data_IF_383100845093
#
_entry.id   IF_383100845093
#
_cell.length_a   1.000
_cell.length_b   1.000
_cell.length_c   1.000
_cell.angle_alpha   90.00
_cell.angle_beta   90.00
_cell.angle_gamma   90.00
#
_symmetry.space_group_name_H-M   'P 1'
#
loop_
_entity.id
_entity.type
_entity.pdbx_description
1 polymer ?
#
# COMPACT_ATOMS: atom_id res chain seq x y z
N UNK A 1 13.60 11.44 -8.99
CA UNK A 1 12.34 10.77 -8.67
C UNK A 1 12.94 9.48 -9.14
N UNK A 2 13.02 8.70 -10.42
CA UNK A 2 13.11 7.33 -10.81
C UNK A 2 14.07 6.64 -9.78
N UNK A 3 15.45 7.30 -9.40
CA UNK A 3 16.81 6.82 -8.98
C UNK A 3 16.36 7.10 -7.55
N UNK A 4 15.94 8.05 -6.63
CA UNK A 4 14.85 7.52 -5.32
C UNK A 4 14.16 6.52 -5.27
N UNK A 5 13.27 6.05 -6.09
CA UNK A 5 12.62 5.41 -5.91
C UNK A 5 13.41 3.74 -5.91
N UNK A 6 14.28 3.50 -6.89
CA UNK A 6 15.43 2.74 -7.20
C UNK A 6 15.93 2.73 -6.02
N UNK A 7 16.50 3.44 -5.21
CA UNK A 7 17.23 3.75 -4.17
C UNK A 7 16.67 2.92 -3.17
N UNK A 8 14.85 3.24 -2.80
CA UNK A 8 14.01 3.40 -1.98
C UNK A 8 13.78 2.03 -1.75
N UNK A 9 13.73 1.15 -3.11
CA UNK A 9 13.44 -0.04 -3.27
C UNK A 9 14.52 -1.03 -2.84
N UNK A 10 15.78 -0.17 -3.05
CA UNK A 10 16.68 -1.34 -2.76
C UNK A 10 17.45 -0.94 -1.45
N UNK A 11 16.56 -0.72 -0.21
CA UNK A 11 16.29 -0.16 1.03
C UNK A 11 17.47 0.86 1.40
N UNK A 12 18.37 1.64 0.35
CA UNK A 12 19.09 2.67 1.02
C UNK A 12 18.46 3.53 1.75
N UNK A 13 19.61 4.02 3.24
CA UNK A 13 18.86 4.64 4.01
C UNK A 13 18.96 6.29 3.92
N UNK A 14 20.26 6.46 3.07
CA UNK A 14 20.25 7.61 2.31
C UNK A 14 19.41 8.53 1.37
N UNK A 15 18.57 8.01 0.75
CA UNK A 15 17.09 7.98 -0.11
C UNK A 15 16.59 8.34 1.13
N UNK A 16 16.47 8.29 2.21
CA UNK A 16 15.23 8.81 3.04
C UNK A 16 15.69 10.44 4.13
N UNK A 17 16.81 10.00 3.74
CA UNK A 17 17.84 11.31 4.44
C UNK A 17 17.58 12.61 3.36
N UNK A 18 17.67 11.85 2.15
CA UNK A 18 17.68 12.93 1.10
C UNK A 18 15.98 13.58 0.94
N UNK A 19 15.50 12.67 1.02
CA UNK A 19 13.92 13.04 0.55
C UNK A 19 12.73 13.56 1.71
N UNK A 20 13.44 13.58 2.80
CA UNK A 20 13.03 13.84 4.00
C UNK A 20 13.32 15.62 4.31
N UNK A 21 15.18 15.80 4.10
CA UNK A 21 15.27 17.51 3.58
C UNK A 21 14.43 17.95 2.63
N UNK A 22 14.25 17.06 1.52
CA UNK A 22 13.74 17.69 0.04
C UNK A 22 12.26 18.01 0.00
N UNK A 23 11.66 19.35 0.74
CA UNK A 23 10.38 19.80 1.22
C UNK A 23 9.46 19.56 -0.54
N UNK A 24 10.21 19.34 -1.46
CA UNK A 24 9.72 19.30 -3.16
C UNK A 24 9.54 17.71 -3.24
N UNK A 25 10.22 16.97 -2.52
CA UNK A 25 9.98 15.32 -2.59
C UNK A 25 8.60 15.30 -2.27
N UNK A 26 7.76 15.98 -1.60
CA UNK A 26 6.39 15.65 -1.32
C UNK A 26 5.69 15.39 -2.42
N UNK A 27 5.33 16.25 -3.42
CA UNK A 27 4.86 16.06 -4.66
C UNK A 27 5.24 14.32 -5.33
N UNK A 28 6.57 14.34 -5.22
CA UNK A 28 7.26 13.46 -5.90
C UNK A 28 6.45 11.72 -5.43
N UNK A 29 6.61 12.20 -3.88
CA UNK A 29 6.30 11.04 -3.01
C UNK A 29 4.56 10.82 -3.43
N UNK A 30 4.11 11.97 -3.74
CA UNK A 30 2.30 11.37 -3.79
C UNK A 30 2.19 10.91 -5.37
N UNK A 31 3.15 11.63 -6.11
CA UNK A 31 3.40 10.48 -7.37
C UNK A 31 3.88 9.03 -7.36
N UNK A 32 4.93 8.46 -6.56
CA UNK A 32 4.95 7.21 -6.16
C UNK A 32 4.08 6.52 -5.91
N UNK A 33 3.14 6.95 -4.85
CA UNK A 33 2.18 6.02 -4.60
C UNK A 33 1.08 5.66 -5.48
N UNK A 34 0.74 7.25 -6.19
CA UNK A 34 -0.12 7.69 -7.56
C UNK A 34 0.24 5.90 -8.18
N UNK A 35 1.07 6.05 -8.72
CA UNK A 35 2.15 4.95 -9.57
C UNK A 35 1.70 3.64 -9.13
N UNK A 36 1.74 3.59 -7.87
CA UNK A 36 1.73 2.33 -7.14
C UNK A 36 0.54 1.87 -7.18
N UNK A 37 -0.88 2.80 -6.79
CA UNK A 37 -1.80 2.82 -6.66
C UNK A 37 -2.59 2.31 -8.26
N UNK A 38 -2.25 3.14 -9.59
CA UNK A 38 -2.59 2.60 -10.72
C UNK A 38 -2.16 1.19 -11.32
N UNK A 39 -0.90 0.82 -10.77
CA UNK A 39 -0.28 -0.54 -11.51
C UNK A 39 -1.20 -1.88 -10.24
N UNK A 40 -1.08 -1.06 -9.31
CA UNK A 40 -1.96 -2.42 -8.73
C UNK A 40 -3.26 -2.45 -8.90
N UNK A 41 -4.20 -1.46 -9.44
CA UNK A 41 -5.13 -1.09 -9.99
C UNK A 41 -5.53 -2.03 -11.15
N UNK A 42 -4.28 -1.44 -12.06
CA UNK A 42 -4.53 -2.32 -13.45
C UNK A 42 -4.14 -3.64 -13.59
N UNK A 43 -3.07 -4.00 -12.42
CA UNK A 43 -3.19 -5.80 -12.00
C UNK A 43 -4.60 -6.07 -11.70
N UNK A 44 -4.87 -5.64 -9.98
CA UNK A 44 -6.98 -6.01 -10.20
C UNK A 44 -7.38 -6.33 -11.34
N UNK A 45 -7.47 -5.13 -12.19
CA UNK A 45 -8.52 -5.02 -13.47
C UNK A 45 -8.32 -6.27 -13.88
N UNK A 46 -6.97 -6.19 -14.76
CA UNK A 46 -7.00 -7.55 -15.44
C UNK A 46 -6.83 -8.96 -14.84
N UNK A 47 -7.00 -9.14 -13.64
CA UNK A 47 -6.93 -10.35 -12.71
C UNK A 47 -8.91 -10.89 -13.21
N UNK A 48 -9.25 -9.65 -12.56
CA UNK A 48 -10.75 -9.31 -12.98
C UNK A 48 -11.31 -9.73 -14.24
N UNK A 49 -10.99 -9.39 -15.26
CA UNK A 49 -11.65 -9.66 -16.40
C UNK A 49 -10.96 -11.32 -17.06
N UNK A 50 -10.03 -11.29 -17.26
CA UNK A 50 -8.79 -13.00 -17.15
C UNK A 50 -10.08 -13.38 -16.06
N UNK A 51 -9.92 -13.16 -15.20
CA UNK A 51 -10.56 -14.70 -14.00
C UNK A 51 -11.64 -14.75 -13.62
N UNK A 52 -11.98 -13.80 -13.53
CA UNK A 52 -13.00 -13.47 -12.82
C UNK A 52 -14.43 -12.20 -13.34
N UNK A 53 -14.91 -12.88 -14.66
CA UNK A 53 -15.53 -12.12 -15.39
C UNK A 53 -17.01 -11.47 -15.00
N UNK A 54 -17.39 -12.85 -14.30
CA UNK A 54 -18.97 -12.81 -13.44
C UNK A 54 -19.04 -11.71 -12.29
N UNK A 55 -17.72 -11.40 -11.61
CA UNK A 55 -17.89 -10.64 -10.32
C UNK A 55 -17.54 -9.01 -11.37
N UNK A 56 -17.45 -8.71 -12.93
CA UNK A 56 -17.39 -7.54 -13.51
C UNK A 56 -19.05 -7.08 -13.46
N UNK A 57 -19.82 -7.96 -13.50
CA UNK A 57 -20.94 -7.26 -13.17
C UNK A 57 -22.21 -7.36 -11.83
N UNK A 58 -21.43 -7.18 -10.86
CA UNK A 58 -21.80 -6.97 -9.69
C UNK A 58 -20.94 -5.64 -9.07
N UNK A 59 -20.03 -5.16 -9.77
CA UNK A 59 -19.61 -3.74 -10.06
C UNK A 59 -20.42 -2.93 -9.97
N UNK A 60 -20.31 -1.49 -9.10
CA UNK A 60 -21.12 -0.45 -9.56
C UNK A 60 -20.34 0.07 -11.67
N UNK A 61 -21.50 0.38 -12.45
CA UNK A 61 -21.51 0.32 -13.69
C UNK A 61 -21.33 -0.83 -14.62
N UNK A 62 -20.81 -2.00 -13.94
CA UNK A 62 -21.09 -2.96 -14.47
C UNK A 62 -19.66 -3.34 -15.23
N UNK A 63 -20.00 -4.10 -16.28
CA UNK A 63 -18.84 -4.55 -16.78
C UNK A 63 -18.14 -3.85 -17.63
N UNK A 64 -18.73 -2.82 -18.48
CA UNK A 64 -18.02 -2.03 -19.07
C UNK A 64 -16.92 -0.84 -18.94
N UNK A 65 -17.86 -0.46 -16.85
CA UNK A 65 -17.33 0.59 -16.60
C UNK A 65 -16.34 -0.14 -14.86
N UNK A 66 -16.57 -1.18 -14.52
CA UNK A 66 -16.08 -2.33 -13.62
C UNK A 66 -14.18 -2.20 -13.39
N UNK A 67 -13.99 -2.28 -14.51
CA UNK A 67 -12.31 -1.83 -14.94
C UNK A 67 -11.52 -0.74 -14.31
N UNK A 68 -12.22 0.58 -14.76
CA UNK A 68 -12.06 1.83 -14.30
C UNK A 68 -12.30 2.26 -12.64
N UNK A 69 -13.71 1.92 -12.24
CA UNK A 69 -13.78 2.15 -11.01
C UNK A 69 -12.97 1.31 -10.36
N UNK A 70 -12.20 -0.05 -10.61
CA UNK A 70 -11.35 -0.86 -9.83
C UNK A 70 -9.96 0.40 -9.60
N UNK A 71 -9.53 0.38 -10.83
CA UNK A 71 -7.84 1.13 -11.02
C UNK A 71 -8.42 2.89 -10.18
N UNK A 72 -9.37 3.48 -10.29
CA UNK A 72 -9.30 5.06 -9.48
C UNK A 72 -9.82 4.74 -8.08
N UNK A 73 -10.71 3.22 -7.41
CA UNK A 73 -10.84 2.86 -6.19
C UNK A 73 -9.19 2.31 -5.67
N UNK A 74 -8.39 1.92 -6.61
CA UNK A 74 -7.40 1.75 -6.24
C UNK A 74 -6.32 2.94 -6.08
N UNK A 75 -6.37 3.79 -6.60
CA UNK A 75 -5.13 5.17 -6.59
C UNK A 75 -5.59 5.84 -5.59
N UNK A 76 -7.09 5.70 -5.48
CA UNK A 76 -7.82 6.66 -3.81
C UNK A 76 -7.64 6.19 -2.78
N UNK A 77 -7.37 4.46 -2.57
CA UNK A 77 -7.15 3.83 -1.19
C UNK A 77 -5.50 3.87 -0.95
N UNK A 78 -4.43 4.05 -2.18
CA UNK A 78 -3.18 3.89 -2.27
C UNK A 78 -2.92 5.16 -1.15
N UNK A 79 -3.31 6.41 -2.35
CA UNK A 79 -3.29 7.70 -1.16
C UNK A 79 -3.65 8.09 0.29
N UNK A 80 -5.15 7.93 -0.05
CA UNK A 80 -5.49 7.66 1.29
C UNK A 80 -5.05 7.27 2.51
N UNK A 81 -4.47 6.04 2.20
CA UNK A 81 -4.14 4.84 3.32
C UNK A 81 -2.78 4.85 3.52
N UNK A 82 -1.77 5.35 2.50
CA UNK A 82 -0.17 6.32 2.88
C UNK A 82 -0.62 7.26 3.48
N UNK A 83 -1.50 8.18 3.26
CA UNK A 83 -1.69 9.62 4.08
C UNK A 83 -2.41 9.10 5.52
N UNK A 84 -3.05 8.32 5.86
CA UNK A 84 -3.36 7.84 7.12
C UNK A 84 -2.14 6.91 7.66
N UNK A 85 -1.19 6.20 6.89
CA UNK A 85 -0.27 5.32 7.60
C UNK A 85 0.77 6.21 7.81
N UNK A 86 1.16 7.83 7.32
CA UNK A 86 1.80 8.61 7.94
C UNK A 86 1.41 9.15 9.19
N UNK A 87 0.46 9.83 9.35
CA UNK A 87 -0.24 9.89 10.08
C UNK A 87 0.02 9.54 11.35
N UNK A 88 -0.57 7.82 11.38
CA UNK A 88 -0.41 7.24 12.59
C UNK A 88 0.83 7.05 13.14
N UNK A 89 1.21 6.38 11.83
CA UNK A 89 3.40 6.32 12.54
C UNK A 89 3.69 7.27 12.90
N UNK A 90 3.22 8.80 12.40
CA UNK A 90 4.12 10.22 12.89
C UNK A 90 3.15 9.80 14.53
N UNK A 91 2.54 10.34 15.01
CA UNK A 91 1.51 10.55 15.94
C UNK A 91 2.19 9.18 17.07
N UNK A 92 2.15 7.95 16.37
CA UNK A 92 2.70 6.63 17.36
C UNK A 92 4.37 7.55 17.68
N UNK A 93 4.97 7.83 16.63
CA UNK A 93 6.40 8.02 16.81
C UNK A 93 6.88 8.93 17.44
N UNK A 94 6.18 10.63 17.42
CA UNK A 94 6.61 11.39 18.12
C UNK A 94 5.65 11.53 19.76
N UNK A 95 4.54 10.79 19.88
CA UNK A 95 3.94 10.95 20.97
C UNK A 95 4.68 9.84 21.81
N UNK A 96 4.69 8.49 21.60
CA UNK A 96 5.31 7.58 22.45
C UNK A 96 6.55 7.42 22.55
N UNK A 97 7.39 7.48 21.47
CA UNK A 97 9.12 7.48 21.02
C UNK A 97 9.65 8.95 21.33
N UNK A 98 9.13 10.20 21.32
CA UNK A 98 9.77 11.10 21.19
C UNK A 98 10.60 11.56 20.12
N UNK A 99 10.17 11.76 18.63
CA UNK A 99 10.65 11.58 17.20
C UNK A 99 10.29 12.88 17.12
N UNK A 100 11.72 13.64 16.29
CA UNK A 100 12.08 14.77 15.94
C UNK A 100 11.24 14.78 14.75
N UNK A 101 10.99 14.36 14.01
CA UNK A 101 10.35 14.58 12.89
C UNK A 101 9.15 15.75 12.03
N UNK A 102 8.87 16.14 11.74
CA UNK A 102 7.66 16.97 11.22
C UNK A 102 6.50 15.50 10.36
N UNK A 103 5.39 15.98 10.28
CA UNK A 103 4.67 14.92 9.20
C UNK A 103 4.97 14.62 7.91
N UNK A 104 5.17 16.19 7.52
CA UNK A 104 5.91 16.34 5.86
C UNK A 104 6.69 15.45 5.60
N UNK A 105 8.29 15.11 6.73
CA UNK A 105 9.22 14.40 6.49
C UNK A 105 9.09 13.10 6.41
N UNK A 106 8.18 12.48 7.09
CA UNK A 106 7.62 10.81 7.07
C UNK A 106 6.90 10.98 6.21
N UNK A 107 5.95 11.91 5.88
CA UNK A 107 5.02 11.50 4.74
C UNK A 107 5.74 11.17 3.63
N UNK A 108 6.52 11.87 3.29
CA UNK A 108 7.43 11.89 2.12
C UNK A 108 8.65 10.48 2.16
N UNK A 109 9.09 10.11 3.52
CA UNK A 109 10.16 9.30 3.62
C UNK A 109 9.34 7.83 3.19
N UNK A 110 7.65 7.79 3.50
CA UNK A 110 6.72 6.75 3.66
C UNK A 110 6.18 6.50 1.96
N UNK A 111 6.53 7.36 1.56
CA UNK A 111 5.85 7.43 0.16
C UNK A 111 6.56 6.96 -0.73
N UNK A 112 8.05 7.33 -0.73
CA UNK A 112 8.97 6.56 -1.23
C UNK A 112 9.30 5.54 -0.79
N UNK A 113 9.14 4.72 0.26
CA UNK A 113 8.81 3.49 1.00
C UNK A 113 8.13 2.34 -0.18
N UNK A 114 7.24 3.29 -0.42
CA UNK A 114 5.84 2.34 -1.24
C UNK A 114 6.63 1.97 -2.59
N UNK A 115 7.46 2.49 -2.61
CA UNK A 115 8.44 2.05 -4.54
C UNK A 115 8.86 0.54 -4.83
N UNK A 116 8.56 -0.41 -4.21
CA UNK A 116 8.51 -1.73 -4.18
C UNK A 116 7.05 -2.07 -4.94
N UNK A 117 5.84 -1.55 -4.34
CA UNK A 117 4.80 -1.25 -4.70
C UNK A 117 4.47 -1.58 -6.27
N UNK A 118 5.19 -0.85 -7.14
CA UNK A 118 5.07 -1.02 -8.70
C UNK A 118 5.01 -2.42 -9.00
N UNK A 119 5.45 -3.38 -8.48
CA UNK A 119 4.99 -4.84 -8.90
C UNK A 119 4.00 -5.26 -8.30
N UNK A 120 2.77 -4.16 -8.32
CA UNK A 120 1.38 -4.52 -7.72
C UNK A 120 0.75 -5.18 -9.11
N UNK A 121 1.28 -4.54 -10.47
CA UNK A 121 0.69 -4.59 -11.81
C UNK A 121 0.76 -6.54 -11.70
N UNK A 122 1.64 -6.85 -10.85
CA UNK A 122 1.34 -8.54 -10.97
C UNK A 122 0.46 -9.43 -10.21
N UNK A 123 -0.22 -8.16 -9.47
CA UNK A 123 -1.88 -8.28 -8.26
C UNK A 123 -2.75 -9.61 -9.59
N UNK A 124 -2.77 -9.04 -10.85
CA UNK A 124 -3.48 -10.31 -11.41
C UNK A 124 -3.40 -11.88 -11.14
N UNK A 125 -2.21 -12.30 -10.46
CA UNK A 125 -1.95 -13.88 -10.54
C UNK A 125 -2.83 -13.72 -9.27
N UNK A 126 -3.19 -13.63 -8.48
CA UNK A 126 -3.89 -13.85 -7.22
C UNK A 126 -5.30 -13.88 -7.75
N UNK A 127 -6.33 -13.39 -8.70
CA UNK A 127 -7.50 -13.63 -9.53
C UNK A 127 -7.74 -14.90 -9.71
N UNK A 128 -7.12 -15.80 -10.37
CA UNK A 128 -6.69 -17.07 -11.10
C UNK A 128 -8.01 -17.94 -9.96
N UNK A 129 -8.59 -18.45 -10.51
CA UNK A 129 -9.63 -19.36 -9.93
C UNK A 129 -9.20 -20.86 -9.88
N UNK A 130 -9.00 -21.47 -9.09
CA UNK A 130 -8.71 -22.74 -8.93
C UNK A 130 -10.26 -23.87 -9.19
N UNK A 131 -10.65 -23.39 -10.78
CA UNK A 131 -11.91 -24.11 -11.16
C UNK A 131 -11.48 -25.35 -12.06
N UNK A 132 -11.63 -26.38 -11.36
CA UNK A 132 -11.12 -27.48 -11.88
C UNK A 132 -9.85 -28.28 -11.20
N UNK A 133 -9.75 -29.59 -11.76
CA UNK A 133 -9.20 -31.11 -10.80
C UNK A 133 -7.66 -30.77 -11.46
N UNK A 134 -7.26 -29.56 -11.74
CA UNK A 134 -6.07 -28.92 -12.90
C UNK A 134 -5.14 -28.06 -11.65
N UNK A 135 -3.85 -28.56 -10.98
CA UNK A 135 -3.65 -28.26 -10.10
C UNK A 135 -1.92 -27.00 -10.34
N UNK A 136 -2.35 -26.60 -11.60
CA UNK A 136 -1.36 -25.83 -12.07
C UNK A 136 -2.36 -24.48 -12.12
N UNK A 137 -3.63 -23.87 -12.06
CA UNK A 137 -4.00 -22.43 -11.41
C UNK A 137 -4.15 -22.61 -10.13
N UNK A 138 -4.10 -23.46 -9.64
CA UNK A 138 -4.07 -23.49 -7.65
C UNK A 138 -2.58 -22.82 -7.42
N UNK A 139 -1.48 -23.30 -8.37
CA UNK A 139 -0.01 -22.80 -8.46
C UNK A 139 -0.05 -21.76 -8.78
N UNK A 140 -0.48 -21.22 -9.58
CA UNK A 140 -0.57 -20.02 -10.37
C UNK A 140 -1.19 -18.93 -9.22
N UNK A 141 -2.60 -19.23 -8.70
CA UNK A 141 -2.93 -18.02 -7.68
C UNK A 141 -1.91 -18.40 -6.09
N UNK A 142 -1.57 -18.98 -5.80
CA UNK A 142 -0.40 -19.61 -4.92
C UNK A 142 0.70 -18.54 -4.97
N UNK A 143 1.42 -18.64 -6.48
CA UNK A 143 2.46 -17.67 -6.60
C UNK A 143 2.01 -16.19 -6.26
N UNK A 144 1.17 -15.90 -7.02
CA UNK A 144 0.23 -14.46 -7.14
C UNK A 144 0.01 -14.10 -5.54
N UNK A 145 -0.22 -14.59 -4.72
CA UNK A 145 0.07 -14.53 -3.01
C UNK A 145 0.86 -14.37 -2.59
N UNK A 146 1.85 -15.03 -2.94
CA UNK A 146 3.23 -15.35 -2.15
C UNK A 146 4.10 -13.96 -2.77
N UNK A 147 4.10 -13.70 -4.08
CA UNK A 147 4.76 -12.48 -4.57
C UNK A 147 4.17 -11.40 -4.10
N UNK A 148 2.63 -10.99 -3.39
CA UNK A 148 1.96 -10.03 -2.71
C UNK A 148 2.30 -10.12 -1.70
N UNK A 149 2.59 -11.62 -0.78
CA UNK A 149 3.12 -11.16 1.08
C UNK A 149 4.64 -10.68 0.53
N UNK A 150 5.68 -11.18 -0.27
CA UNK A 150 6.78 -10.73 -0.22
C UNK A 150 6.99 -9.58 -0.75
N UNK A 151 6.14 -8.53 -1.78
CA UNK A 151 6.26 -7.09 -1.76
C UNK A 151 5.71 -6.54 -0.74
N UNK A 152 4.35 -7.06 -0.09
CA UNK A 152 4.02 -6.71 0.94
C UNK A 152 5.36 -6.38 2.18
N UNK A 153 5.86 -6.97 2.73
CA UNK A 153 6.63 -7.47 3.50
C UNK A 153 7.89 -6.54 2.57
N UNK A 154 8.25 -6.13 1.82
CA UNK A 154 9.43 -5.25 1.40
C UNK A 154 8.96 -3.95 1.44
N UNK A 155 7.90 -3.82 0.75
CA UNK A 155 7.26 -2.47 1.56
C UNK A 155 7.22 -2.19 3.14
N UNK A 156 7.13 -3.07 3.77
CA UNK A 156 7.35 -2.92 5.24
C UNK A 156 8.49 -2.36 5.94
N UNK A 157 9.68 -3.17 5.20
CA UNK A 157 11.14 -3.12 5.35
C UNK A 157 11.34 -1.80 4.90
N UNK A 158 11.18 -1.31 3.84
CA UNK A 158 11.29 -0.15 3.39
C UNK A 158 10.66 1.01 4.55
N UNK A 159 9.37 0.83 4.67
CA UNK A 159 8.64 1.80 5.10
C UNK A 159 9.63 1.87 6.55
N UNK A 160 10.10 0.72 7.44
CA UNK A 160 11.03 0.44 8.63
C UNK A 160 12.09 1.77 8.33
N UNK A 161 12.71 1.39 7.79
CA UNK A 161 13.83 2.30 7.25
C UNK A 161 13.80 3.92 7.01
N UNK A 162 12.36 3.89 6.14
CA UNK A 162 12.15 5.46 6.01
C UNK A 162 11.62 6.12 7.84
N UNK A 163 11.11 4.94 8.32
CA UNK A 163 10.34 5.95 9.65
C UNK A 163 11.76 5.77 10.48
N UNK A 164 12.66 5.20 10.88
CA UNK A 164 13.54 5.27 11.02
C UNK A 164 14.77 6.37 10.94
N UNK A 165 14.83 7.11 9.67
CA UNK A 165 15.70 8.09 9.15
C UNK A 165 14.44 9.19 9.58
N UNK A 166 13.60 8.88 8.86
CA UNK A 166 12.91 10.40 9.41
C UNK A 166 12.36 10.74 10.46
N UNK A 167 12.33 9.73 11.85
CA UNK A 167 12.13 10.25 12.91
C UNK A 167 13.82 10.14 14.31
N UNK A 168 14.60 10.12 13.48
CA UNK A 168 15.71 10.16 14.08
C UNK A 168 16.22 9.00 14.81
N UNK A 169 15.64 7.44 14.88
CA UNK A 169 15.13 6.44 15.86
C UNK A 169 16.24 5.12 15.78
N UNK A 170 16.38 4.62 16.82
CA UNK A 170 16.88 3.44 16.71
C UNK A 170 16.05 2.44 15.81
N UNK A 171 16.61 1.74 15.78
CA UNK A 171 16.15 0.15 14.81
C UNK A 171 14.83 -0.26 15.66
N UNK A 172 14.98 -0.30 16.77
CA UNK A 172 14.26 -0.52 18.18
C UNK A 172 13.03 0.15 18.20
N UNK A 173 13.32 1.72 18.14
CA UNK A 173 12.16 2.48 18.20
C UNK A 173 11.49 2.28 17.02
N UNK A 174 11.96 2.24 15.97
CA UNK A 174 11.44 2.12 14.51
C UNK A 174 10.35 1.14 14.68
N UNK A 175 11.11 0.02 14.93
CA UNK A 175 10.24 -1.59 14.66
C UNK A 175 8.92 -1.33 15.68
N UNK A 176 9.75 -0.78 17.19
CA UNK A 176 7.97 -0.83 17.62
C UNK A 176 6.98 0.31 17.24
N UNK A 177 7.48 1.35 16.88
CA UNK A 177 6.74 2.48 15.90
C UNK A 177 5.90 1.67 15.20
N UNK A 178 6.50 1.15 13.73
CA UNK A 178 5.41 0.01 13.46
C UNK A 178 4.76 -0.85 13.92
N UNK A 179 4.88 -1.72 14.69
CA UNK A 179 3.98 -2.75 15.14
C UNK A 179 3.08 -1.84 15.58
N UNK A 180 3.09 -1.10 16.69
CA UNK A 180 2.30 -0.01 17.51
C UNK A 180 1.13 0.39 16.05
N UNK A 181 1.81 1.12 15.07
CA UNK A 181 1.20 1.57 13.74
C UNK A 181 0.32 0.95 13.42
N UNK A 182 0.70 -0.61 13.16
CA UNK A 182 0.43 -1.59 12.32
C UNK A 182 -1.71 -2.14 13.36
N UNK A 183 -1.35 -2.24 14.45
CA UNK A 183 -2.32 -2.20 14.94
C UNK A 183 -3.32 -1.33 15.24
N UNK A 184 -3.22 0.01 15.01
CA UNK A 184 -4.16 1.21 14.83
C UNK A 184 -4.31 1.18 13.75
N UNK A 185 -3.88 0.51 13.23
CA UNK A 185 -4.65 0.37 11.55
C UNK A 185 -5.49 -0.49 11.89
N UNK A 186 -4.82 -1.66 12.19
CA UNK A 186 -5.88 -3.02 12.12
C UNK A 186 -7.19 -2.40 12.56
N UNK A 187 -7.25 -1.67 13.70
CA UNK A 187 -8.19 -1.45 14.37
C UNK A 187 -9.34 -0.29 13.64
N UNK A 188 -8.63 0.69 12.70
CA UNK A 188 -9.13 1.81 12.09
C UNK A 188 -9.79 1.13 10.67
N UNK A 189 -9.31 -0.06 10.14
CA UNK A 189 -9.54 -0.38 8.99
C UNK A 189 -10.99 -1.45 9.38
N UNK A 190 -10.66 -2.38 10.69
CA UNK A 190 -11.89 -3.11 11.29
C UNK A 190 -12.96 -2.25 11.58
N UNK A 191 -12.81 -1.32 12.18
CA UNK A 191 -13.96 0.51 12.37
C UNK A 191 -14.88 0.34 11.13
N UNK A 192 -13.96 1.05 9.64
CA UNK A 192 -14.18 1.16 8.98
C UNK A 192 -14.87 -0.22 8.22
N UNK A 193 -14.96 -1.22 8.46
CA UNK A 193 -15.64 -2.18 7.60
C UNK A 193 -16.85 -2.65 8.10
N UNK A 194 -17.37 -3.00 9.98
CA UNK A 194 -18.15 -2.39 10.57
C UNK A 194 -18.84 -1.72 10.43
N UNK A 195 -18.28 -0.14 10.59
CA UNK A 195 -19.79 0.90 9.96
C UNK A 195 -20.27 0.56 8.69
N UNK A 196 -19.21 0.29 7.29
CA UNK A 196 -19.78 0.04 6.08
C UNK A 196 -20.76 -1.14 6.62
N UNK A 197 -20.49 -2.30 7.11
CA UNK A 197 -21.74 -3.03 6.89
C UNK A 197 -22.93 -2.66 7.64
N UNK A 198 -23.05 -2.23 8.88
CA UNK A 198 -24.02 -1.13 9.13
C UNK A 198 -24.71 -0.46 8.48
N UNK A 199 -24.05 0.46 8.04
CA UNK A 199 -24.41 1.37 6.76
C UNK A 199 -25.28 0.33 5.31
N UNK A 200 -24.99 -0.39 5.07
CA UNK A 200 -25.72 -0.82 4.25
C UNK A 200 -26.43 -1.63 4.35
N UNK A 201 -26.63 -2.16 5.90
CA UNK A 201 -27.96 -2.83 6.40
C UNK A 201 -28.89 -2.24 6.73
N UNK A 202 -28.56 -0.87 6.83
CA UNK A 202 -29.84 0.47 6.61
C UNK A 202 -30.72 0.88 5.92
N UNK A 203 -30.12 0.43 4.67
CA UNK A 203 -30.63 0.21 2.94
C UNK A 203 -30.94 -0.84 2.46
N UNK A 204 -31.10 -1.91 3.01
CA UNK A 204 -31.71 -3.35 2.64
C UNK A 204 -32.53 -3.87 2.91
#
# INVERSE_FOLDING_TARGET
MIDRMIGAARLNPRVYEEVEADVSATSQAALVVTLVGLLGGLGSAVGLILFRADVLSTLPGGSLVGPVVVILGQILTALLGWGIWALVTYVVGTSIFEGTADWGELLRALGFAQSPGILGVLKFLTFAEPSGLFGLLACIRFLGLLIGALVGLWMLLASLIGVRQALDFSTRKAVLTILIGWIIRIVLDVFVTFGNAGLFGLFG
#
